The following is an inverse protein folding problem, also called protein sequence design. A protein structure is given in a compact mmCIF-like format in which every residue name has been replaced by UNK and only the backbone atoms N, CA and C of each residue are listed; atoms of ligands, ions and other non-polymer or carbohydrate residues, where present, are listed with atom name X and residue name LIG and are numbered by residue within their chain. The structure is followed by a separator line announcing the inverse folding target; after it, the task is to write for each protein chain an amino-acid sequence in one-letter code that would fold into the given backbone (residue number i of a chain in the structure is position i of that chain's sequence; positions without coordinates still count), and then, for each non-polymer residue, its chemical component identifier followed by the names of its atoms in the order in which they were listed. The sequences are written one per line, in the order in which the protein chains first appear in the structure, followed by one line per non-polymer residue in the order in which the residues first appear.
data_IF_798073285069
#
_entry.id   IF_798073285069
#
_cell.length_a   1.000
_cell.length_b   1.000
_cell.length_c   1.000
_cell.angle_alpha   90.00
_cell.angle_beta   90.00
_cell.angle_gamma   90.00
#
_symmetry.space_group_name_H-M   'P 1'
#
loop_
_entity.id
_entity.type
_entity.pdbx_description
1 polymer ?
#
# COMPACT_ATOMS: atom_id res chain seq x y z
N UNK A 1 48.94 26.64 17.50
CA UNK A 1 47.49 26.97 17.03
C UNK A 1 46.65 26.25 15.95
N UNK A 2 47.71 26.21 15.20
CA UNK A 2 47.76 25.08 13.80
C UNK A 2 47.52 23.40 13.98
N UNK A 3 47.99 22.75 14.49
CA UNK A 3 47.74 21.24 15.23
C UNK A 3 46.36 21.06 15.75
N UNK A 4 45.69 22.01 16.64
CA UNK A 4 44.64 21.76 17.08
C UNK A 4 43.99 21.93 16.45
N UNK A 5 43.71 23.01 15.07
CA UNK A 5 43.05 23.24 14.32
C UNK A 5 42.82 21.79 13.21
N UNK A 6 43.67 21.30 12.76
CA UNK A 6 43.58 19.76 11.76
C UNK A 6 42.93 18.80 12.79
N UNK A 7 43.40 18.61 13.75
CA UNK A 7 42.47 17.63 14.66
C UNK A 7 41.17 17.61 14.67
N UNK A 8 40.60 19.40 15.04
CA UNK A 8 39.14 19.27 14.82
C UNK A 8 38.81 19.31 13.54
N UNK A 9 39.13 19.64 12.70
CA UNK A 9 39.08 19.59 11.18
C UNK A 9 38.54 17.50 10.95
N UNK A 10 39.51 17.16 11.34
CA UNK A 10 39.87 15.58 11.02
C UNK A 10 38.65 14.75 11.83
N UNK A 11 38.29 15.49 13.18
CA UNK A 11 37.09 14.64 14.21
C UNK A 11 35.69 15.26 13.23
N UNK A 12 35.81 16.51 13.04
CA UNK A 12 34.24 16.96 12.39
C UNK A 12 34.07 16.14 11.16
N UNK A 13 35.39 15.72 10.60
CA UNK A 13 34.96 15.22 8.96
C UNK A 13 34.47 13.48 9.14
N UNK A 14 34.70 12.94 10.25
CA UNK A 14 34.48 11.72 10.44
C UNK A 14 33.03 11.71 11.07
N UNK A 15 32.26 13.03 11.39
CA UNK A 15 30.47 12.75 11.84
C UNK A 15 29.91 13.10 10.36
N UNK A 16 30.78 13.41 9.25
CA UNK A 16 30.05 13.78 8.01
C UNK A 16 29.77 12.67 6.79
N UNK A 17 30.57 11.65 7.70
CA UNK A 17 30.44 10.03 6.70
C UNK A 17 29.19 9.29 6.63
N UNK A 18 28.63 8.88 7.68
CA UNK A 18 27.37 8.48 8.23
C UNK A 18 26.12 9.06 7.19
N UNK A 19 26.21 8.48 5.81
CA UNK A 19 24.99 8.58 4.62
C UNK A 19 24.58 8.04 5.98
N UNK A 20 22.95 8.87 6.30
CA UNK A 20 21.77 8.75 6.69
C UNK A 20 21.19 7.36 5.36
N UNK A 21 21.59 6.28 6.14
CA UNK A 21 21.07 5.39 5.16
C UNK A 21 19.39 5.45 4.98
N UNK A 22 19.51 6.22 3.55
CA UNK A 22 17.82 6.21 2.68
C UNK A 22 17.72 4.81 2.95
N UNK A 23 16.29 4.64 3.82
CA UNK A 23 16.05 3.24 4.47
C UNK A 23 15.46 2.69 3.69
N UNK A 24 15.92 1.40 3.38
CA UNK A 24 15.65 0.80 1.96
C UNK A 24 14.36 0.09 2.30
N UNK A 25 13.35 0.49 1.56
CA UNK A 25 12.63 -0.16 1.51
C UNK A 25 12.33 -1.29 1.79
N UNK A 26 11.84 -1.91 3.45
CA UNK A 26 11.84 -3.09 3.50
C UNK A 26 11.30 -4.17 2.43
N UNK A 27 11.03 -5.16 2.16
CA UNK A 27 10.25 -6.02 1.54
C UNK A 27 8.67 -5.64 2.27
N UNK A 28 8.51 -5.98 3.37
CA UNK A 28 7.44 -5.51 4.08
C UNK A 28 6.66 -4.19 3.40
N UNK A 29 7.29 -3.34 3.62
CA UNK A 29 7.19 -1.60 3.15
C UNK A 29 6.55 -1.73 1.69
N UNK A 30 7.31 -2.54 0.81
CA UNK A 30 6.77 -2.63 -0.51
C UNK A 30 5.30 -3.36 -0.71
N UNK A 31 5.09 -4.61 -0.23
CA UNK A 31 3.43 -5.07 0.15
C UNK A 31 2.59 -4.05 0.93
N UNK A 32 3.10 -3.69 1.95
CA UNK A 32 2.13 -2.61 2.64
C UNK A 32 1.47 -1.45 1.82
N UNK A 33 2.79 -0.64 1.34
CA UNK A 33 2.14 0.24 0.11
C UNK A 33 1.10 -0.38 -0.92
N UNK A 34 1.50 -1.03 -1.50
CA UNK A 34 1.29 -1.89 -2.46
C UNK A 34 -0.53 -2.37 -1.64
N UNK A 35 -0.79 -2.79 -0.65
CA UNK A 35 -2.09 -2.94 -0.14
C UNK A 35 -2.81 -1.39 -0.25
N UNK A 36 -2.10 -0.53 0.40
CA UNK A 36 -2.72 0.90 0.54
C UNK A 36 -3.78 1.22 -0.61
N UNK A 37 -2.53 1.54 -2.14
CA UNK A 37 -2.35 1.79 -2.67
C UNK A 37 -3.97 1.08 -3.61
N UNK A 38 -3.86 0.26 -3.49
CA UNK A 38 -4.78 -0.90 -4.36
C UNK A 38 -6.54 -0.39 -3.88
N UNK A 39 -6.47 -0.64 -2.45
CA UNK A 39 -7.14 -0.65 -1.82
C UNK A 39 -7.58 1.00 -1.81
N UNK A 40 -7.12 1.50 -1.67
CA UNK A 40 -7.24 3.55 -1.86
C UNK A 40 -7.74 3.62 -2.88
N UNK A 41 -7.46 3.24 -4.54
CA UNK A 41 -8.14 3.26 -5.83
C UNK A 41 -9.22 2.19 -5.86
N UNK A 42 -9.69 0.95 -5.71
CA UNK A 42 -11.12 0.64 -5.33
C UNK A 42 -11.68 1.35 -4.71
N UNK A 43 -11.39 2.06 -3.48
CA UNK A 43 -12.44 2.85 -2.63
C UNK A 43 -12.51 3.93 -3.65
N UNK A 44 -11.90 4.66 -4.44
CA UNK A 44 -11.70 5.94 -4.67
C UNK A 44 -12.81 5.38 -6.37
N UNK A 45 -12.51 4.47 -7.17
CA UNK A 45 -13.56 3.95 -8.28
C UNK A 45 -15.30 3.71 -7.38
N UNK A 46 -15.64 3.15 -6.32
CA UNK A 46 -16.67 2.68 -5.63
C UNK A 46 -17.25 4.49 -5.77
N UNK A 47 -16.60 4.96 -5.33
CA UNK A 47 -17.40 6.15 -4.96
C UNK A 47 -17.76 7.18 -5.75
N UNK A 48 -16.76 6.49 -7.00
CA UNK A 48 -17.11 7.34 -8.01
C UNK A 48 -18.17 7.17 -8.98
N UNK A 49 -18.60 5.54 -8.63
CA UNK A 49 -19.83 4.87 -9.25
C UNK A 49 -20.83 5.80 -8.98
N UNK A 50 -21.39 5.59 -7.10
CA UNK A 50 -22.03 5.67 -6.06
C UNK A 50 -21.70 7.35 -6.20
N UNK A 51 -21.15 8.19 -6.43
CA UNK A 51 -21.32 10.24 -7.47
C UNK A 51 -22.45 9.72 -8.75
N UNK A 52 -22.06 9.13 -9.67
CA UNK A 52 -22.20 9.07 -11.15
C UNK A 52 -23.44 8.34 -10.92
N UNK A 53 -24.30 7.49 -9.69
CA UNK A 53 -25.42 6.68 -9.66
C UNK A 53 -26.20 7.90 -9.04
N UNK A 54 -25.92 8.62 -8.03
CA UNK A 54 -26.44 9.69 -7.86
C UNK A 54 -27.14 10.46 -8.63
N UNK A 55 -25.99 10.78 -9.52
CA UNK A 55 -26.09 12.08 -10.57
C UNK A 55 -27.14 11.60 -11.90
N UNK A 56 -27.25 9.82 -11.83
CA UNK A 56 -28.25 9.69 -12.66
C UNK A 56 -27.64 9.01 -13.70
N UNK A 57 -26.07 8.85 -13.80
CA UNK A 57 -25.50 8.51 -14.64
C UNK A 57 -25.52 7.00 -14.57
N UNK A 58 -25.17 6.10 -15.41
CA UNK A 58 -25.04 4.44 -14.79
C UNK A 58 -24.18 3.97 -16.06
N UNK A 59 -23.18 5.32 -17.01
CA UNK A 59 -22.55 4.47 -17.61
C UNK A 59 -20.74 3.63 -16.98
N UNK A 60 -20.63 2.50 -17.80
CA UNK A 60 -19.69 1.52 -17.64
C UNK A 60 -19.65 1.55 -16.07
N UNK A 61 -20.38 1.45 -15.13
CA UNK A 61 -20.64 0.77 -13.71
C UNK A 61 -19.98 -0.69 -13.52
N UNK A 62 -20.59 -1.61 -14.16
CA UNK A 62 -20.24 -2.87 -14.21
C UNK A 62 -18.60 -3.04 -14.45
N UNK A 63 -18.67 -2.22 -15.02
CA UNK A 63 -17.19 -2.75 -15.89
C UNK A 63 -15.73 -2.03 -14.56
N UNK A 64 -16.17 -0.45 -14.34
CA UNK A 64 -16.01 -0.26 -13.09
C UNK A 64 -15.43 -0.90 -11.90
N UNK A 65 -17.24 -1.48 -11.08
CA UNK A 65 -17.21 -2.23 -10.26
C UNK A 65 -16.23 -3.32 -10.08
N UNK A 66 -16.39 -4.06 -11.29
CA UNK A 66 -15.12 -5.11 -11.88
C UNK A 66 -13.54 -4.76 -11.56
N UNK A 67 -13.52 -3.75 -12.15
CA UNK A 67 -11.83 -3.21 -11.20
C UNK A 67 -12.38 -3.01 -10.07
N UNK A 68 -13.01 -2.23 -9.64
CA UNK A 68 -12.61 -1.83 -7.80
C UNK A 68 -12.40 -3.12 -7.30
N UNK A 69 -13.26 -3.80 -7.72
CA UNK A 69 -13.27 -5.55 -7.25
C UNK A 69 -11.93 -6.45 -7.24
N UNK A 70 -11.32 -6.55 -8.51
CA UNK A 70 -10.12 -6.90 -8.71
C UNK A 70 -9.04 -6.45 -8.06
N UNK A 71 -9.25 -4.44 -7.52
CA UNK A 71 -8.23 -4.35 -7.35
C UNK A 71 -7.82 -4.50 -5.76
N UNK A 72 -9.27 -4.40 -5.05
CA UNK A 72 -9.77 -5.24 -3.27
C UNK A 72 -8.87 -6.51 -3.00
N UNK A 73 -9.53 -7.64 -4.41
CA UNK A 73 -9.05 -8.78 -4.34
C UNK A 73 -6.97 -8.86 -3.91
N UNK A 74 -6.47 -8.42 -5.09
CA UNK A 74 -5.44 -7.79 -5.08
C UNK A 74 -4.83 -7.59 -3.69
N UNK A 75 -5.49 -6.19 -3.39
CA UNK A 75 -4.52 -5.65 -2.01
C UNK A 75 -4.90 -6.58 -1.11
N UNK A 76 -5.50 -7.66 -1.03
CA UNK A 76 -6.07 -8.88 0.56
C UNK A 76 -4.32 -9.87 0.16
N UNK A 77 -4.49 -10.21 -1.69
CA UNK A 77 -3.33 -10.68 -1.20
C UNK A 77 -1.82 -10.20 -0.78
N UNK A 78 -1.56 -9.00 -1.41
CA UNK A 78 -0.57 -8.36 -0.56
C UNK A 78 -0.41 -8.18 0.86
N UNK A 79 -1.52 -7.86 1.18
CA UNK A 79 -1.73 -7.99 2.97
C UNK A 79 -1.36 -9.07 3.35
N UNK A 80 -1.74 -10.49 2.97
CA UNK A 80 -1.39 -11.63 3.08
C UNK A 80 0.03 -12.22 2.97
N UNK A 81 0.50 -11.66 2.35
CA UNK A 81 2.04 -11.38 1.60
C UNK A 81 2.72 -11.06 2.96
N UNK A 82 2.47 -9.54 3.16
CA UNK A 82 3.30 -8.53 4.58
C UNK A 82 3.17 -9.55 5.55
N UNK A 83 2.17 -10.09 5.87
CA UNK A 83 2.40 -11.46 7.04
C UNK A 83 3.09 -12.10 6.94
N UNK A 84 3.05 -12.71 5.88
CA UNK A 84 4.21 -13.92 5.73
C UNK A 84 5.43 -13.24 5.52
N UNK A 85 5.72 -12.46 5.33
CA UNK A 85 6.82 -11.82 5.32
C UNK A 85 7.99 -11.42 6.81
N UNK A 86 6.58 -10.74 7.69
CA UNK A 86 7.10 -10.85 9.27
C UNK A 86 6.76 -12.16 9.51
N UNK A 87 6.29 -13.13 9.30
CA UNK A 87 6.60 -14.10 10.01
C UNK A 87 5.88 -14.53 11.06
N UNK A 88 4.52 -13.63 10.73
CA UNK A 88 3.02 -13.73 11.65
C UNK A 88 2.04 -14.27 11.12
N UNK A 89 0.94 -14.67 11.86
CA UNK A 89 -0.67 -15.11 11.36
C UNK A 89 -1.10 -14.11 10.78
N UNK A 90 -2.07 -13.82 9.60
CA UNK A 90 -2.52 -12.81 9.43
C UNK A 90 -4.06 -13.42 9.52
N UNK A 91 -4.77 -11.83 9.58
CA UNK A 91 -5.77 -12.36 10.66
C UNK A 91 -7.02 -13.08 9.44
N UNK A 92 -6.85 -14.19 9.23
CA UNK A 92 -7.45 -14.41 7.97
C UNK A 92 -8.96 -15.07 7.92
N UNK A 93 -9.79 -14.85 8.91
CA UNK A 93 -11.18 -14.66 8.90
C UNK A 93 -11.60 -13.14 8.72
N UNK A 94 -10.86 -11.82 8.52
CA UNK A 94 -11.20 -10.92 8.06
C UNK A 94 -10.86 -10.58 6.79
N UNK A 95 -9.58 -11.19 6.28
CA UNK A 95 -9.38 -11.64 5.22
C UNK A 95 -10.16 -12.39 3.97
N UNK A 96 -10.57 -12.96 4.81
CA UNK A 96 -11.56 -13.85 3.91
C UNK A 96 -13.06 -13.50 3.69
N UNK A 97 -13.35 -12.53 4.72
CA UNK A 97 -14.66 -11.75 4.70
C UNK A 97 -14.65 -10.60 4.02
N UNK A 98 -12.91 -10.16 3.58
CA UNK A 98 -12.63 -9.13 2.54
C UNK A 98 -12.79 -9.70 1.32
N UNK A 99 -12.22 -10.95 1.06
CA UNK A 99 -12.62 -11.42 -0.20
C UNK A 99 -13.63 -11.57 -0.50
N UNK A 100 -14.73 -12.40 0.26
CA UNK A 100 -16.13 -12.81 -0.31
C UNK A 100 -16.80 -11.42 -0.76
N UNK A 101 -16.46 -10.29 0.20
CA UNK A 101 -16.94 -9.19 -0.48
C UNK A 101 -16.80 -8.61 -1.66
N UNK A 102 -15.21 -8.66 -1.83
CA UNK A 102 -14.65 -8.19 -3.57
C UNK A 102 -15.50 -9.15 -3.90
N UNK A 103 -15.47 -10.69 -3.75
CA UNK A 103 -16.01 -11.31 -5.14
C UNK A 103 -17.21 -11.48 -5.49
N UNK A 104 -18.28 -10.75 -4.42
CA UNK A 104 -19.77 -10.30 -4.70
C UNK A 104 -19.88 -9.70 -5.23
N UNK A 105 -18.98 -8.38 -5.08
CA UNK A 105 -18.82 -6.98 -5.91
C UNK A 105 -18.36 -7.21 -7.74
N UNK A 106 -17.31 -8.35 -7.68
CA UNK A 106 -17.02 -8.78 -9.30
C UNK A 106 -18.42 -9.34 -9.77
N UNK A 107 -19.20 -10.27 -9.05
CA UNK A 107 -20.16 -11.03 -9.92
C UNK A 107 -21.62 -10.45 -9.91
N UNK A 108 -21.91 -9.02 -9.03
CA UNK A 108 -23.27 -8.54 -8.62
C UNK A 108 -23.59 -7.42 -9.97
N UNK A 109 -22.71 -7.67 -11.37
CA UNK A 109 -22.96 -7.79 -12.71
C UNK A 109 -22.94 -8.42 -13.56
#
# INVERSE_FOLDING_TARGET
MSRFIFIFLLILSTFIISPNQARSETSIDVYMNDFYSKSNEASKILKEIETNLKEGSRKNVCSRQREAARLGLLANKSLIKAFEIVGTEPPIETIKSSQRRWESILNDC
#
